data_IF_109835108039
#
_entry.id   IF_109835108039
#
_cell.length_a   1.000
_cell.length_b   1.000
_cell.length_c   1.000
_cell.angle_alpha   90.00
_cell.angle_beta   90.00
_cell.angle_gamma   90.00
#
_symmetry.space_group_name_H-M   'P 1'
#
loop_
_entity.id
_entity.type
_entity.pdbx_description
1 polymer ?
#
# COMPACT_ATOMS: atom_id res chain seq x y z
N UNK A 1 -3.19 11.52 -0.21
CA UNK A 1 -3.39 10.93 -1.47
C UNK A 1 -2.56 9.52 -1.18
N UNK A 2 -1.61 9.57 -0.80
CA UNK A 2 -0.69 8.24 -0.38
C UNK A 2 -1.77 6.96 0.12
N UNK A 3 -2.09 7.58 1.40
CA UNK A 3 -2.97 6.47 2.23
C UNK A 3 -4.21 6.10 1.70
N UNK A 4 -4.76 6.47 0.83
CA UNK A 4 -5.89 5.75 -0.01
C UNK A 4 -5.36 5.04 -0.94
N UNK A 5 -4.34 5.20 -2.19
CA UNK A 5 -3.85 4.41 -2.70
C UNK A 5 -3.73 3.13 -2.46
N UNK A 6 -2.41 3.27 -0.64
CA UNK A 6 -2.25 2.15 -0.23
C UNK A 6 -3.36 1.19 0.26
N UNK A 7 -4.83 1.73 0.96
CA UNK A 7 -5.44 0.98 1.17
C UNK A 7 -6.04 0.20 0.37
N UNK A 8 -6.42 1.30 -0.92
CA UNK A 8 -6.75 0.44 -2.43
C UNK A 8 -6.06 -0.57 -2.18
N UNK A 9 -5.12 -0.71 -2.63
CA UNK A 9 -4.12 -1.93 -2.83
C UNK A 9 -4.39 -3.37 -1.70
N UNK A 10 -4.19 -2.74 -0.14
CA UNK A 10 -4.66 -4.23 1.07
C UNK A 10 -6.14 -4.01 0.65
N UNK A 11 -7.22 -3.15 0.31
CA UNK A 11 -8.54 -3.81 0.72
C UNK A 11 -9.68 -4.12 -0.48
N UNK A 12 -8.23 -4.04 -2.12
CA UNK A 12 -9.47 -4.09 -3.15
C UNK A 12 -10.22 -3.10 -3.50
N UNK A 13 -10.57 -2.41 -2.60
CA UNK A 13 -11.49 -1.20 -2.96
C UNK A 13 -11.17 0.09 -3.88
N UNK A 14 -11.74 -0.10 -4.92
CA UNK A 14 -12.08 0.76 -6.19
C UNK A 14 -12.09 2.30 -5.94
N UNK A 15 -12.80 2.13 -4.68
CA UNK A 15 -13.02 3.80 -4.75
C UNK A 15 -12.10 5.07 -3.73
N UNK A 16 -11.27 3.84 -3.04
CA UNK A 16 -10.49 4.57 -2.73
C UNK A 16 -9.34 5.35 -3.34
N UNK A 17 -8.35 4.21 -4.46
CA UNK A 17 -8.22 4.72 -6.10
C UNK A 17 -8.53 6.01 -6.67
N UNK A 18 -10.06 6.17 -6.52
CA UNK A 18 -10.96 7.09 -6.96
C UNK A 18 -10.71 8.59 -6.71
N UNK A 19 -10.91 8.23 -5.01
CA UNK A 19 -10.67 9.50 -4.31
C UNK A 19 -9.26 9.99 -4.41
N UNK A 20 -7.92 8.85 -5.03
CA UNK A 20 -6.43 9.62 -4.60
C UNK A 20 -6.83 10.46 -6.25
N UNK A 21 -7.33 9.44 -7.45
CA UNK A 21 -6.67 10.50 -8.26
C UNK A 21 -7.66 12.01 -8.15
N UNK A 22 -8.89 11.64 -7.98
CA UNK A 22 -9.79 13.19 -7.85
C UNK A 22 -8.38 14.12 -6.85
N UNK A 23 -7.90 13.79 -6.12
CA UNK A 23 -7.06 14.50 -5.38
C UNK A 23 -6.10 14.88 -6.30
N UNK A 24 -5.24 14.36 -7.26
CA UNK A 24 -4.54 14.47 -7.74
C UNK A 24 -5.18 15.01 -8.89
N UNK A 25 -5.93 15.32 -9.35
CA UNK A 25 -6.25 15.93 -10.65
C UNK A 25 -6.48 17.58 -9.83
N UNK A 26 -7.31 17.70 -8.88
CA UNK A 26 -7.71 19.02 -7.81
C UNK A 26 -6.34 19.75 -7.54
N UNK A 27 -5.63 18.92 -6.61
CA UNK A 27 -3.99 19.83 -6.21
C UNK A 27 -2.96 20.09 -7.59
N UNK A 28 -2.90 19.40 -8.56
CA UNK A 28 -2.48 20.07 -9.72
C UNK A 28 -1.40 20.78 -9.96
N UNK A 29 -2.48 21.67 -9.81
CA UNK A 29 -1.53 23.37 -10.27
C UNK A 29 -0.72 23.62 -8.89
N UNK A 30 -1.40 23.52 -7.78
CA UNK A 30 -0.43 23.63 -6.50
C UNK A 30 0.47 23.24 -6.29
N UNK A 31 0.39 22.00 -6.84
CA UNK A 31 1.47 21.08 -6.19
C UNK A 31 3.07 21.45 -7.52
N UNK A 32 2.50 21.74 -8.81
CA UNK A 32 3.45 22.13 -9.28
C UNK A 32 3.81 23.79 -9.35
N UNK A 33 3.14 24.53 -8.79
CA UNK A 33 3.61 25.76 -8.42
C UNK A 33 4.49 25.80 -7.21
N UNK A 34 4.45 24.54 -6.22
CA UNK A 34 5.32 24.81 -4.99
C UNK A 34 5.46 23.44 -4.56
N UNK A 35 6.04 22.72 -5.21
CA UNK A 35 6.58 21.24 -5.06
C UNK A 35 7.46 20.79 -3.77
N UNK A 36 8.06 22.15 -3.46
CA UNK A 36 8.59 21.65 -1.58
C UNK A 36 7.32 21.88 -0.84
N UNK A 37 6.60 22.57 -0.82
CA UNK A 37 5.52 22.73 0.10
C UNK A 37 4.44 21.20 0.02
N UNK A 38 4.82 20.52 -1.23
CA UNK A 38 3.73 19.19 -0.96
C UNK A 38 4.40 18.11 -1.21
N UNK A 39 5.63 17.87 -0.81
CA UNK A 39 6.65 16.85 -0.72
C UNK A 39 5.97 15.55 -0.72
N UNK A 40 5.22 14.98 0.58
CA UNK A 40 3.59 14.36 0.97
C UNK A 40 3.14 13.82 -0.41
N UNK A 41 2.91 14.56 -0.59
CA UNK A 41 1.57 14.29 -2.28
C UNK A 41 2.98 13.70 -3.16
N UNK A 42 3.90 14.91 -3.54
CA UNK A 42 5.10 14.41 -3.93
C UNK A 42 5.23 12.83 -4.20
N UNK A 43 5.60 12.18 -2.81
CA UNK A 43 5.70 10.75 -2.64
C UNK A 43 4.66 9.72 -3.01
N UNK A 44 3.28 10.48 -3.13
CA UNK A 44 1.97 9.74 -3.18
C UNK A 44 1.79 9.40 -4.76
N UNK A 45 2.56 10.83 -5.73
CA UNK A 45 2.89 10.65 -7.22
C UNK A 45 3.61 9.76 -7.86
N UNK A 46 4.71 9.64 -6.75
CA UNK A 46 6.11 8.65 -6.92
C UNK A 46 5.28 7.16 -7.04
N UNK A 47 4.70 6.67 -6.11
CA UNK A 47 4.08 5.92 -5.67
C UNK A 47 2.96 5.20 -6.65
N UNK A 48 1.89 6.17 -7.15
CA UNK A 48 0.73 5.93 -8.43
C UNK A 48 1.55 5.72 -9.70
N UNK A 49 2.60 6.42 -10.07
CA UNK A 49 3.02 5.91 -10.97
C UNK A 49 3.65 4.90 -11.01
N UNK A 50 4.67 4.60 -10.19
CA UNK A 50 5.38 2.93 -9.94
C UNK A 50 6.46 3.10 -10.46
N UNK A 51 7.39 1.62 -10.37
CA UNK A 51 6.38 0.84 -10.40
C UNK A 51 6.29 0.62 -8.83
N UNK A 52 4.87 -0.26 -8.33
CA UNK A 52 4.13 -0.46 -7.27
C UNK A 52 3.90 -1.82 -7.12
N UNK A 53 4.37 -2.48 -5.75
CA UNK A 53 4.54 -4.07 -5.83
C UNK A 53 3.23 -4.15 -4.49
N UNK A 54 2.36 -5.70 -4.41
CA UNK A 54 1.95 -5.78 -3.75
C UNK A 54 2.57 -7.36 -3.63
N UNK A 55 2.68 -7.24 -1.92
CA UNK A 55 3.59 -8.31 -1.53
C UNK A 55 3.05 -9.10 -0.47
N UNK A 56 2.56 -10.41 -0.23
CA UNK A 56 1.49 -11.59 0.54
C UNK A 56 2.14 -12.24 1.05
N UNK A 57 2.61 -12.44 2.11
CA UNK A 57 3.09 -13.77 2.93
C UNK A 57 2.03 -14.22 3.78
N UNK A 58 1.54 -15.54 2.76
CA UNK A 58 1.15 -16.92 3.21
C UNK A 58 1.46 -17.87 4.43
N UNK A 59 1.40 -17.39 5.75
CA UNK A 59 2.07 -18.80 6.61
C UNK A 59 1.60 -18.64 7.58
N UNK A 60 2.05 -19.43 8.75
CA UNK A 60 1.68 -19.48 10.24
C UNK A 60 2.51 -18.47 11.01
N UNK A 61 1.92 -17.79 11.81
CA UNK A 61 3.09 -16.89 12.76
C UNK A 61 3.57 -17.53 13.48
N UNK A 62 2.86 -18.51 14.04
CA UNK A 62 4.02 -19.28 14.94
C UNK A 62 5.12 -19.94 14.43
N UNK A 63 5.40 -20.00 12.95
CA UNK A 63 6.27 -21.01 12.39
C UNK A 63 7.43 -20.02 12.04
N UNK A 64 8.64 -20.55 12.30
CA UNK A 64 10.08 -19.54 12.39
C UNK A 64 10.41 -18.95 11.37
N UNK A 65 10.30 -20.09 9.88
CA UNK A 65 10.51 -19.77 8.38
C UNK A 65 9.75 -18.28 8.08
N UNK A 66 8.10 -18.30 8.44
CA UNK A 66 7.40 -17.42 8.32
C UNK A 66 7.70 -16.22 8.88
N UNK A 67 8.25 -16.27 10.12
CA UNK A 67 8.83 -15.08 10.71
C UNK A 67 10.34 -14.41 10.45
N UNK A 68 11.07 -15.44 10.01
CA UNK A 68 12.24 -14.84 9.37
C UNK A 68 12.17 -13.82 7.63
N UNK A 69 10.82 -14.44 6.91
CA UNK A 69 10.69 -14.10 5.82
C UNK A 69 9.82 -12.37 6.40
N UNK A 70 8.79 -12.36 7.59
CA UNK A 70 8.24 -11.13 7.69
C UNK A 70 9.41 -10.32 8.12
N UNK A 71 10.36 -10.46 8.94
CA UNK A 71 11.50 -9.62 9.52
C UNK A 71 12.44 -9.29 8.45
N UNK A 72 12.72 -10.31 7.81
CA UNK A 72 13.37 -9.42 6.56
C UNK A 72 13.00 -8.33 5.56
N UNK A 73 11.93 -8.30 5.61
CA UNK A 73 10.78 -7.54 4.53
C UNK A 73 10.27 -6.29 5.57
N UNK A 74 10.57 -6.44 6.83
CA UNK A 74 10.51 -5.23 8.05
C UNK A 74 11.93 -4.49 8.16
N UNK A 75 12.95 -5.00 7.80
CA UNK A 75 14.15 -4.87 8.28
C UNK A 75 14.07 -3.65 6.09
N UNK A 76 13.89 -3.94 5.68
CA UNK A 76 14.04 -3.45 4.56
C UNK A 76 13.46 -1.94 4.00
N UNK A 77 13.80 -0.60 3.76
CA UNK A 77 12.33 0.21 3.39
C UNK A 77 12.47 0.09 2.19
N UNK A 78 11.20 -0.61 1.54
CA UNK A 78 10.83 -0.48 0.68
C UNK A 78 9.06 0.54 0.15
N UNK A 79 9.62 1.73 -0.47
CA UNK A 79 8.73 2.40 -0.35
C UNK A 79 7.74 2.31 -1.34
N UNK A 80 7.50 1.82 -2.41
CA UNK A 80 6.57 1.63 -3.10
C UNK A 80 6.17 -0.15 -3.13
N UNK A 81 5.86 -0.37 -2.02
CA UNK A 81 5.36 -1.42 -1.26
C UNK A 81 4.42 -1.48 -0.59
N UNK A 82 3.43 -2.35 -0.66
CA UNK A 82 2.34 -2.86 0.46
C UNK A 82 2.29 -3.77 0.85
N UNK A 83 2.31 -4.31 1.77
CA UNK A 83 2.51 -5.33 2.18
C UNK A 83 1.40 -5.75 3.77
N UNK A 84 1.14 -7.73 3.42
CA UNK A 84 0.16 -7.81 3.58
C UNK A 84 0.35 -9.11 3.89
N UNK A 85 0.03 -9.51 5.27
CA UNK A 85 0.38 -11.56 5.91
C UNK A 85 -1.37 -12.03 6.10
N UNK A 86 -1.09 -12.95 5.30
CA UNK A 86 -2.11 -13.96 5.42
C UNK A 86 -1.54 -14.75 6.34
N UNK A 87 -2.63 -15.03 7.76
CA UNK A 87 -2.65 -16.12 8.78
C UNK A 87 -3.09 -17.46 8.48
N UNK A 88 -2.09 -18.21 8.54
CA UNK A 88 -3.00 -19.72 7.63
C UNK A 88 -3.40 -20.50 9.13
N UNK A 89 -2.88 -20.27 10.15
CA UNK A 89 -3.60 -20.55 11.58
C UNK A 89 -5.07 -20.15 11.94
N UNK A 90 -5.53 -18.66 11.06
CA UNK A 90 -6.66 -18.06 11.06
C UNK A 90 -7.61 -18.94 10.26
N UNK A 91 -9.19 -19.21 10.96
CA UNK A 91 -9.98 -19.88 10.42
C UNK A 91 -10.40 -18.61 8.82
N UNK A 92 -10.19 -19.44 7.58
CA UNK A 92 -10.66 -18.59 6.40
C UNK A 92 -12.32 -18.32 6.58
N UNK A 93 -12.20 -17.06 6.81
CA UNK A 93 -14.09 -16.12 7.21
C UNK A 93 -14.79 -16.95 6.08
N UNK A 94 -16.25 -17.47 6.04
CA UNK A 94 -16.75 -17.87 5.21
C UNK A 94 -16.84 -16.40 4.21
N UNK A 95 -16.48 -17.05 2.77
CA UNK A 95 -16.71 -16.01 1.48
C UNK A 95 -18.14 -15.96 1.22
N UNK A 96 -18.93 -14.58 1.66
CA UNK A 96 -20.29 -15.08 1.52
C UNK A 96 -19.91 -14.55 -0.04
N UNK A 97 -20.68 -15.06 -0.88
CA UNK A 97 -21.33 -15.12 -2.56
C UNK A 97 -21.83 -14.20 -2.71
#
# INVERSE_FOLDING_TARGET
>A
MLNLLRLSYITGNHELEEKADILSRVFSDKVKASPLAYTQFLVAIDFAIGPTYSLVIAGNTDAEDTNELISTILNEYLPNKVFMLRRTEQKIPDVDN
#
